data_IF_206083514450
#
_entry.id   IF_206083514450
#
_cell.length_a   1.000
_cell.length_b   1.000
_cell.length_c   1.000
_cell.angle_alpha   90.00
_cell.angle_beta   90.00
_cell.angle_gamma   90.00
#
_symmetry.space_group_name_H-M   'P 1'
#
loop_
_entity.id
_entity.type
_entity.pdbx_description
1 polymer ?
#
# COMPACT_ATOMS: atom_id res chain seq x y z
N UNK A 1 30.95 -19.48 -69.40
CA UNK A 1 29.70 -19.06 -69.16
C UNK A 1 28.63 -19.50 -67.98
N UNK A 2 28.72 -19.94 -67.07
CA UNK A 2 27.54 -20.70 -66.16
C UNK A 2 28.08 -19.67 -64.75
N UNK A 3 26.61 -19.04 -64.18
CA UNK A 3 26.46 -18.00 -63.00
C UNK A 3 27.18 -18.60 -61.27
N UNK A 4 28.18 -18.51 -60.70
CA UNK A 4 28.14 -18.80 -59.24
C UNK A 4 26.65 -17.94 -58.37
N UNK A 5 25.96 -17.89 -58.18
CA UNK A 5 24.94 -17.65 -56.73
C UNK A 5 25.70 -16.95 -55.94
N UNK A 6 25.88 -15.99 -55.66
CA UNK A 6 26.22 -16.42 -54.12
C UNK A 6 25.19 -15.57 -53.27
N UNK A 7 24.89 -16.33 -51.99
CA UNK A 7 23.57 -16.69 -51.11
C UNK A 7 24.05 -15.07 -49.99
N UNK A 8 23.49 -14.48 -50.15
CA UNK A 8 24.05 -13.60 -48.68
C UNK A 8 23.24 -13.75 -47.96
N UNK A 9 23.71 -14.45 -46.89
CA UNK A 9 23.07 -14.53 -45.14
C UNK A 9 22.96 -13.35 -44.78
N UNK A 10 21.52 -12.61 -44.88
CA UNK A 10 21.48 -11.40 -43.59
C UNK A 10 21.33 -12.15 -42.48
N UNK A 11 22.04 -11.87 -41.56
CA UNK A 11 21.84 -12.08 -40.00
C UNK A 11 21.43 -10.61 -39.44
N UNK A 12 19.85 -10.81 -39.04
CA UNK A 12 19.45 -9.37 -38.30
C UNK A 12 19.86 -9.91 -36.93
N UNK A 13 20.70 -9.51 -36.38
CA UNK A 13 20.85 -8.84 -34.79
C UNK A 13 19.88 -8.29 -34.43
N UNK A 14 18.79 -9.20 -33.75
CA UNK A 14 17.99 -8.19 -32.49
C UNK A 14 19.12 -7.68 -31.59
N UNK A 15 19.41 -6.22 -31.57
CA UNK A 15 19.72 -6.12 -30.54
C UNK A 15 18.59 -5.55 -29.59
N UNK A 16 18.53 -6.64 -28.10
CA UNK A 16 17.84 -6.71 -27.08
C UNK A 16 18.86 -5.16 -26.61
N UNK A 17 18.06 -4.40 -26.32
CA UNK A 17 18.39 -3.34 -25.31
C UNK A 17 18.68 -3.38 -24.27
N UNK A 18 19.02 -3.92 -23.27
CA UNK A 18 19.35 -3.91 -21.68
C UNK A 18 19.28 -2.92 -21.33
N UNK A 19 18.38 -1.99 -20.90
CA UNK A 19 18.07 -0.59 -20.12
C UNK A 19 18.98 -1.06 -18.89
N UNK A 20 19.95 -0.66 -18.58
CA UNK A 20 20.25 -0.67 -17.39
C UNK A 20 19.29 0.02 -16.29
N UNK A 21 19.19 0.08 -15.34
CA UNK A 21 18.59 0.77 -14.43
C UNK A 21 20.18 1.90 -14.02
N UNK A 22 19.03 3.43 -14.74
CA UNK A 22 19.44 4.13 -14.05
C UNK A 22 20.19 4.19 -12.46
N UNK A 23 21.52 3.74 -11.87
CA UNK A 23 22.22 4.38 -10.55
C UNK A 23 21.69 6.05 -10.23
N UNK A 24 21.29 6.51 -10.87
CA UNK A 24 21.18 7.51 -10.51
C UNK A 24 19.61 8.14 -10.52
N UNK A 25 18.93 6.84 -10.40
CA UNK A 25 17.20 6.76 -9.94
C UNK A 25 16.96 7.19 -8.35
N UNK A 26 16.41 8.12 -8.37
CA UNK A 26 16.32 8.91 -6.58
C UNK A 26 15.95 8.09 -6.18
N UNK A 27 15.65 7.65 -4.72
CA UNK A 27 15.41 6.85 -4.15
C UNK A 27 14.16 7.37 -3.30
N UNK A 28 12.82 7.32 -4.36
CA UNK A 28 12.03 7.44 -4.16
C UNK A 28 10.90 7.00 -3.09
N UNK A 29 10.30 8.27 -2.27
CA UNK A 29 9.45 8.02 -1.00
C UNK A 29 8.09 8.43 -1.71
N UNK A 30 7.40 7.42 -0.71
CA UNK A 30 6.19 7.90 -0.84
C UNK A 30 5.56 9.53 -0.09
N UNK A 31 5.37 10.26 -0.78
CA UNK A 31 5.13 11.32 0.52
C UNK A 31 3.96 11.40 1.08
N UNK A 32 2.70 11.23 0.21
CA UNK A 32 1.36 11.37 0.47
C UNK A 32 0.10 10.24 -0.08
N UNK A 33 -0.56 9.95 1.03
CA UNK A 33 -2.00 9.13 0.95
C UNK A 33 -3.35 10.46 0.57
N UNK A 34 -4.40 10.70 -0.01
CA UNK A 34 -5.13 11.11 0.03
C UNK A 34 -6.84 10.96 0.78
N UNK A 35 -7.07 10.92 1.16
CA UNK A 35 -9.06 10.46 2.25
C UNK A 35 -9.62 11.04 1.44
N UNK A 36 -10.89 10.89 0.94
CA UNK A 36 -11.80 11.82 0.85
C UNK A 36 -12.75 11.08 2.17
N UNK A 37 -13.04 12.77 2.38
CA UNK A 37 -14.32 13.22 3.79
C UNK A 37 -15.31 13.86 3.46
N UNK A 38 -16.57 14.03 4.38
CA UNK A 38 -17.25 15.31 4.47
C UNK A 38 -17.12 16.37 5.36
N UNK A 39 -16.14 15.90 6.51
CA UNK A 39 -15.50 16.97 7.24
C UNK A 39 -14.02 17.09 7.43
N UNK A 40 -13.27 17.59 7.16
CA UNK A 40 -11.78 17.85 7.46
C UNK A 40 -11.58 17.33 8.74
N UNK A 41 -11.72 18.97 9.36
CA UNK A 41 -11.72 19.20 10.70
C UNK A 41 -11.87 17.81 11.78
N UNK A 42 -13.26 17.30 11.65
CA UNK A 42 -13.84 16.48 12.24
C UNK A 42 -12.59 14.95 12.13
N UNK A 43 -12.29 14.86 10.49
CA UNK A 43 -11.17 13.79 10.57
C UNK A 43 -9.64 13.59 10.76
N UNK A 44 -9.40 15.24 10.62
CA UNK A 44 -8.05 15.23 11.40
C UNK A 44 -8.24 14.67 13.14
N UNK A 45 -9.07 15.04 13.82
CA UNK A 45 -9.29 15.04 15.48
C UNK A 45 -9.78 13.43 14.99
N UNK A 46 -10.33 12.77 15.07
CA UNK A 46 -10.67 11.42 14.96
C UNK A 46 -9.09 10.46 14.53
N UNK A 47 -8.54 10.60 13.67
CA UNK A 47 -7.34 10.28 13.30
C UNK A 47 -6.01 10.51 14.29
N UNK A 48 -6.28 11.91 14.65
CA UNK A 48 -5.63 12.24 16.05
C UNK A 48 -5.93 11.21 17.23
N UNK A 49 -6.75 11.47 17.47
CA UNK A 49 -7.38 10.65 18.73
C UNK A 49 -7.33 9.09 18.82
N UNK A 50 -7.81 8.65 17.81
CA UNK A 50 -7.68 7.44 17.43
C UNK A 50 -6.27 6.49 16.99
N UNK A 51 -5.81 6.90 16.15
CA UNK A 51 -4.80 6.55 16.06
C UNK A 51 -3.87 6.64 15.89
N UNK A 52 -3.48 8.06 16.37
CA UNK A 52 -2.62 8.68 16.94
C UNK A 52 -1.38 9.26 16.07
N UNK A 53 -1.77 9.89 14.92
CA UNK A 53 -1.50 10.93 13.99
C UNK A 53 -1.33 12.48 14.76
N UNK A 54 -0.39 12.94 13.77
CA UNK A 54 -0.03 14.13 14.61
C UNK A 54 -0.31 15.60 13.54
N UNK A 55 -0.89 16.27 13.95
CA UNK A 55 -1.44 17.36 13.16
C UNK A 55 -0.70 18.30 12.02
N UNK A 56 -1.20 18.24 10.95
CA UNK A 56 -0.28 19.32 10.11
C UNK A 56 -0.50 20.22 10.69
N UNK A 57 0.00 21.59 9.87
CA UNK A 57 -0.72 23.15 9.24
C UNK A 57 -1.98 23.65 9.55
N UNK A 58 -2.61 22.40 8.96
CA UNK A 58 -4.00 22.98 8.35
C UNK A 58 -4.88 21.57 8.52
N UNK A 59 -6.43 22.09 9.09
CA UNK A 59 -7.42 20.79 9.17
C UNK A 59 -7.45 19.79 7.95
N UNK A 60 -6.75 20.15 7.08
CA UNK A 60 -6.96 19.03 5.92
C UNK A 60 -5.59 18.10 6.10
N UNK A 61 -4.58 17.95 7.53
CA UNK A 61 -3.09 17.15 7.20
C UNK A 61 -3.21 16.44 8.65
N UNK A 62 -2.90 15.74 8.57
CA UNK A 62 -2.22 14.04 9.84
C UNK A 62 -1.14 13.79 9.11
N UNK A 63 -0.24 13.43 9.76
CA UNK A 63 1.01 12.57 9.79
C UNK A 63 1.03 11.23 10.91
N UNK A 64 2.14 10.44 9.71
CA UNK A 64 2.01 9.48 10.61
C UNK A 64 3.78 9.57 10.47
N UNK A 65 4.71 9.76 11.21
CA UNK A 65 5.90 10.10 11.34
C UNK A 65 6.14 11.27 10.30
N UNK A 66 6.59 11.04 8.82
CA UNK A 66 6.83 12.02 7.77
C UNK A 66 5.95 11.60 6.69
N UNK A 67 5.09 10.86 6.64
CA UNK A 67 3.97 10.26 6.32
C UNK A 67 2.76 11.07 6.23
N UNK A 68 2.42 12.08 4.98
CA UNK A 68 1.24 12.61 5.24
C UNK A 68 0.07 11.99 4.58
N UNK A 69 -1.37 12.18 5.42
CA UNK A 69 -2.48 11.58 5.04
C UNK A 69 -3.13 13.11 4.91
N UNK A 70 -3.56 13.51 3.44
CA UNK A 70 -4.26 14.68 3.14
C UNK A 70 -5.09 14.23 2.95
N UNK A 71 -6.06 14.80 3.77
CA UNK A 71 -7.63 14.92 4.14
C UNK A 71 -8.88 15.57 2.90
N UNK A 72 -9.25 15.30 1.84
CA UNK A 72 -10.00 16.21 0.75
C UNK A 72 -10.90 16.37 1.30
N UNK A 73 -11.79 17.23 1.17
CA UNK A 73 -13.44 17.52 1.22
C UNK A 73 -13.90 16.60 -0.10
N UNK A 74 -15.30 15.84 0.47
CA UNK A 74 -16.05 15.70 -0.44
C UNK A 74 -17.75 15.07 0.32
N UNK A 75 -18.46 16.04 -0.62
CA UNK A 75 -20.03 15.83 0.15
C UNK A 75 -20.35 14.35 -0.16
N UNK A 76 -19.80 13.50 -1.23
CA UNK A 76 -20.46 11.91 -0.95
C UNK A 76 -19.11 11.07 -1.35
N UNK A 77 -18.30 11.03 0.50
CA UNK A 77 -17.30 9.89 0.78
C UNK A 77 -18.11 8.17 0.26
N UNK A 78 -17.54 7.91 -0.30
CA UNK A 78 -17.68 6.06 -0.91
C UNK A 78 -16.43 5.68 0.39
N UNK A 79 -16.89 4.23 0.38
CA UNK A 79 -15.85 3.21 0.83
C UNK A 79 -14.18 2.96 0.08
N UNK A 80 -13.64 2.57 0.51
CA UNK A 80 -12.24 2.61 -0.04
C UNK A 80 -12.29 1.03 -0.79
N UNK A 81 -12.90 0.22 0.02
CA UNK A 81 -13.17 -1.42 -0.66
C UNK A 81 -13.55 -1.60 -1.83
N UNK A 82 -12.99 -1.62 -2.63
CA UNK A 82 -13.39 -1.68 -3.94
C UNK A 82 -13.07 -0.64 -4.87
N UNK A 83 -12.53 0.06 -4.39
CA UNK A 83 -11.76 1.22 -5.13
C UNK A 83 -10.14 0.66 -5.64
N UNK A 84 -9.31 1.59 -6.22
CA UNK A 84 -8.28 1.42 -6.71
C UNK A 84 -7.07 1.10 -5.48
N UNK A 85 -7.07 2.26 -4.59
CA UNK A 85 -6.80 1.99 -2.96
C UNK A 85 -7.80 1.83 -2.29
N UNK A 86 -7.41 0.27 -2.08
CA UNK A 86 -8.50 -0.59 -1.05
C UNK A 86 -8.34 -0.56 0.17
N UNK A 87 -6.89 -0.09 0.65
CA UNK A 87 -7.16 0.40 2.48
C UNK A 87 -5.63 0.78 2.40
N UNK A 88 -5.20 1.14 3.54
CA UNK A 88 -3.89 2.24 3.74
C UNK A 88 -3.44 0.90 5.48
N UNK A 89 -2.49 0.60 5.47
CA UNK A 89 -1.72 0.24 6.50
C UNK A 89 -0.98 1.02 7.53
N UNK A 90 -1.33 0.47 8.71
CA UNK A 90 -0.82 1.34 10.11
C UNK A 90 0.08 0.57 11.25
N UNK A 91 1.24 0.14 11.67
CA UNK A 91 1.70 -0.65 12.27
C UNK A 91 2.05 0.07 13.87
N UNK A 92 1.60 -0.87 14.62
CA UNK A 92 1.42 -0.38 16.03
C UNK A 92 2.69 -1.43 16.71
N UNK A 93 3.20 -1.14 17.92
CA UNK A 93 4.32 -1.87 18.59
C UNK A 93 3.47 -3.12 19.26
N UNK A 94 2.23 -2.47 19.91
CA UNK A 94 0.87 -3.60 20.80
C UNK A 94 0.11 -3.25 20.00
N UNK A 95 -0.58 -4.06 18.98
CA UNK A 95 -1.69 -4.24 18.71
C UNK A 95 -2.72 -4.71 19.29
N UNK A 96 -2.57 -5.85 20.34
CA UNK A 96 -3.76 -5.95 20.99
C UNK A 96 -4.25 -4.62 21.74
N UNK A 97 -3.13 -4.31 22.23
CA UNK A 97 -3.69 -2.98 23.22
C UNK A 97 -4.25 -1.58 22.78
N UNK A 98 -3.79 -1.78 21.37
CA UNK A 98 -4.58 -0.66 20.30
C UNK A 98 -6.06 -1.57 20.05
N UNK A 99 -6.12 -2.67 19.46
CA UNK A 99 -7.32 -2.56 19.10
C UNK A 99 -8.39 -2.93 20.50
N UNK A 100 -8.08 -2.72 21.84
CA UNK A 100 -8.43 -2.54 22.99
C UNK A 100 -9.16 -1.06 23.17
N UNK A 101 -8.24 -0.58 22.52
CA UNK A 101 -8.66 1.10 23.44
C UNK A 101 -9.11 1.62 21.88
N UNK A 102 -9.82 0.83 20.54
CA UNK A 102 -10.55 1.53 19.66
C UNK A 102 -11.81 0.83 19.52
N UNK A 103 -11.82 -0.54 20.33
CA UNK A 103 -13.25 -0.86 20.56
C UNK A 103 -13.70 -0.37 21.91
N UNK A 104 -13.43 0.13 22.81
CA UNK A 104 -13.68 1.00 23.67
C UNK A 104 -14.01 1.85 23.41
N UNK A 105 -13.77 2.99 22.26
CA UNK A 105 -13.39 4.27 22.01
C UNK A 105 -14.59 4.22 20.31
N UNK A 106 -15.40 2.65 20.39
CA UNK A 106 -16.48 2.86 19.41
C UNK A 106 -15.90 2.49 18.22
N UNK A 107 -14.92 2.53 17.72
CA UNK A 107 -14.11 2.51 15.94
C UNK A 107 -15.02 1.04 15.75
N UNK A 108 -15.13 1.09 14.33
CA UNK A 108 -15.87 -0.14 13.84
C UNK A 108 -14.91 -1.08 13.30
N UNK A 109 -15.19 -1.78 13.94
CA UNK A 109 -14.22 -3.36 13.51
C UNK A 109 -14.47 -3.99 12.57
N UNK A 110 -13.75 -4.03 11.14
CA UNK A 110 -14.22 -5.00 10.51
C UNK A 110 -13.86 -6.51 10.16
N UNK A 111 -12.47 -6.71 10.90
CA UNK A 111 -12.20 -8.10 10.94
C UNK A 111 -11.65 -8.07 12.32
N UNK A 112 -11.88 -9.21 13.26
CA UNK A 112 -11.45 -8.98 14.42
C UNK A 112 -9.82 -9.46 14.77
N UNK A 113 -9.06 -8.97 15.86
CA UNK A 113 -7.37 -9.06 15.40
C UNK A 113 -7.40 -11.00 15.38
N UNK A 114 -6.22 -11.50 14.66
CA UNK A 114 -5.71 -12.23 15.21
C UNK A 114 -4.10 -12.52 14.15
N UNK A 115 -3.65 -13.61 14.50
CA UNK A 115 -2.17 -13.97 14.52
C UNK A 115 -1.97 -14.46 12.95
N UNK A 116 -1.32 -14.37 12.08
CA UNK A 116 -0.83 -15.08 10.93
C UNK A 116 0.52 -15.59 10.61
N UNK A 117 0.60 -16.90 11.29
CA UNK A 117 1.71 -17.47 11.18
C UNK A 117 2.59 -17.21 9.93
N UNK A 118 4.27 -16.79 10.76
CA UNK A 118 4.96 -15.80 9.21
C UNK A 118 4.82 -15.06 8.73
N UNK A 119 3.88 -14.18 8.77
CA UNK A 119 3.35 -12.63 9.07
C UNK A 119 3.55 -12.20 9.97
N UNK A 120 2.47 -11.37 10.45
CA UNK A 120 2.11 -10.80 11.94
C UNK A 120 0.97 -10.65 12.69
N UNK A 121 0.52 -10.11 13.44
CA UNK A 121 -0.89 -9.72 14.17
C UNK A 121 -1.52 -8.81 13.04
N UNK A 122 -2.68 -8.94 12.74
CA UNK A 122 -3.28 -7.87 11.67
C UNK A 122 -4.93 -7.84 12.35
N UNK A 123 -5.40 -6.99 12.23
CA UNK A 123 -6.97 -6.50 12.48
C UNK A 123 -7.28 -5.58 11.00
N UNK A 124 -8.49 -5.35 10.77
CA UNK A 124 -9.21 -4.54 10.30
C UNK A 124 -10.31 -3.37 10.79
N UNK A 125 -9.62 -2.02 10.52
CA UNK A 125 -10.86 -1.24 11.12
C UNK A 125 -11.41 -0.41 9.99
N UNK A 126 -12.40 0.53 10.43
CA UNK A 126 -12.92 1.51 9.57
C UNK A 126 -13.31 2.56 9.94
N UNK A 127 -12.66 3.50 9.40
CA UNK A 127 -13.22 5.09 9.45
C UNK A 127 -14.69 5.96 9.60
N UNK A 128 -14.90 6.61 9.89
CA UNK A 128 -16.46 7.09 9.73
C UNK A 128 -16.92 7.44 8.07
N UNK A 129 -15.55 7.52 7.34
CA UNK A 129 -16.03 7.91 5.87
C UNK A 129 -16.01 6.65 5.24
N UNK A 130 -15.81 5.21 5.67
CA UNK A 130 -15.64 4.42 4.37
C UNK A 130 -13.74 4.24 4.50
N UNK A 131 -13.06 5.19 4.90
CA UNK A 131 -11.94 3.85 4.83
C UNK A 131 -11.28 3.04 5.86
N UNK A 132 -10.69 1.83 4.99
CA UNK A 132 -10.17 0.36 5.82
C UNK A 132 -8.98 0.84 5.96
N UNK A 133 -8.63 0.27 6.77
CA UNK A 133 -7.62 0.26 7.91
C UNK A 133 -6.79 -0.85 8.44
N UNK A 134 -5.81 -1.62 7.35
CA UNK A 134 -4.99 -2.64 8.13
C UNK A 134 -4.28 -1.98 9.56
N UNK A 135 -4.42 -2.77 10.55
CA UNK A 135 -3.67 -2.33 11.74
C UNK A 135 -2.71 -3.99 12.17
N UNK A 136 -1.41 -3.63 11.96
CA UNK A 136 -0.15 -4.67 11.93
C UNK A 136 0.18 -4.46 13.19
N UNK A 137 0.78 -5.76 13.82
CA UNK A 137 1.97 -5.74 14.16
C UNK A 137 3.38 -5.86 13.92
N UNK A 138 4.03 -5.27 12.58
CA UNK A 138 5.63 -5.17 12.77
C UNK A 138 6.43 -4.39 12.96
N UNK A 139 7.28 -4.88 14.06
CA UNK A 139 8.30 -4.04 14.59
C UNK A 139 9.57 -3.17 13.58
N UNK A 140 9.50 -4.10 12.62
CA UNK A 140 10.37 -3.44 11.30
C UNK A 140 10.14 -1.99 11.32
N UNK A 141 8.92 -1.81 11.08
CA UNK A 141 8.24 -0.58 10.21
C UNK A 141 6.98 -0.17 11.28
N UNK A 142 7.15 0.42 12.35
CA UNK A 142 5.96 1.09 13.18
C UNK A 142 5.66 2.85 12.78
N UNK A 143 4.48 2.84 12.61
CA UNK A 143 3.69 3.77 11.97
C UNK A 143 3.10 3.63 10.82
N UNK A 144 3.44 4.53 9.31
CA UNK A 144 2.49 4.00 8.30
C UNK A 144 3.30 3.27 7.18
N UNK A 145 2.52 1.79 7.07
CA UNK A 145 3.21 0.60 6.58
C UNK A 145 3.30 0.56 5.06
N UNK A 146 2.28 0.34 4.87
CA UNK A 146 1.70 0.10 3.39
C UNK A 146 0.71 0.70 2.93
N UNK A 147 0.44 0.52 1.65
CA UNK A 147 -0.90 0.81 1.08
C UNK A 147 -0.96 -0.12 -0.15
N UNK A 148 -2.25 -0.31 0.44
CA UNK A 148 -2.71 -1.83 -0.77
C UNK A 148 -3.45 -1.57 -2.20
N UNK A 149 -2.94 -2.15 -2.81
CA UNK A 149 -3.96 -1.67 -4.25
C UNK A 149 -4.71 -2.92 -4.61
N UNK A 150 -5.84 -2.50 -5.14
CA UNK A 150 -6.50 -3.72 -5.92
C UNK A 150 -6.73 -3.28 -7.40
N UNK A 151 -6.12 -4.45 -7.57
CA UNK A 151 -5.68 -4.49 -9.37
C UNK A 151 -6.10 -6.11 -9.84
N UNK A 152 -6.70 -6.06 -11.38
CA UNK A 152 -7.29 -7.28 -12.09
C UNK A 152 -5.92 -8.61 -11.96
N UNK A 153 -4.71 -7.77 -12.37
CA UNK A 153 -3.55 -8.46 -12.25
C UNK A 153 -2.74 -7.70 -11.83
N UNK A 154 -2.27 -8.13 -10.22
CA UNK A 154 -1.44 -7.73 -8.81
C UNK A 154 -0.07 -7.41 -9.64
N UNK A 155 0.66 -8.90 -10.31
CA UNK A 155 2.36 -8.93 -10.77
C UNK A 155 2.41 -7.81 -11.99
N UNK A 156 1.53 -8.15 -12.99
CA UNK A 156 1.27 -6.85 -14.20
C UNK A 156 1.80 -5.09 -13.43
N UNK A 157 0.56 -4.71 -12.88
CA UNK A 157 0.52 -4.06 -11.71
C UNK A 157 2.11 -2.88 -11.04
N UNK A 158 2.32 -4.67 -10.51
CA UNK A 158 3.81 -3.92 -9.87
C UNK A 158 4.78 -3.20 -10.51
N UNK A 159 4.85 -4.89 -11.53
CA UNK A 159 6.03 -4.37 -12.52
C UNK A 159 5.86 -3.04 -13.27
N UNK A 160 4.61 -2.75 -13.30
CA UNK A 160 4.37 -1.36 -14.13
C UNK A 160 5.23 -0.11 -12.86
N UNK A 161 4.22 -0.08 -12.07
CA UNK A 161 5.34 0.16 -10.91
C UNK A 161 6.02 0.90 -11.28
N UNK A 162 7.20 -0.84 -10.77
CA UNK A 162 9.03 -0.84 -10.86
C UNK A 162 9.22 -0.09 -12.18
N UNK A 163 8.65 -0.15 -13.44
CA UNK A 163 9.49 0.67 -14.28
C UNK A 163 8.98 1.61 -15.13
N UNK A 164 7.97 1.67 -14.51
CA UNK A 164 7.53 4.01 -14.78
C UNK A 164 7.83 4.91 -13.77
N UNK A 165 7.75 4.14 -12.29
CA UNK A 165 8.25 5.24 -11.02
C UNK A 165 9.29 4.67 -10.48
N UNK A 166 9.46 3.43 -10.56
CA UNK A 166 10.50 2.85 -9.87
C UNK A 166 9.67 2.00 -8.69
N UNK A 167 10.85 2.35 -7.12
CA UNK A 167 10.87 1.30 -6.21
C UNK A 167 11.31 -0.14 -6.16
N UNK A 168 11.65 -0.63 -4.94
CA UNK A 168 12.06 -1.79 -5.20
C UNK A 168 11.34 -3.05 -4.97
N UNK A 169 11.72 -3.61 -6.00
CA UNK A 169 10.77 -5.18 -5.58
C UNK A 169 11.35 -6.27 -4.66
N UNK A 170 10.44 -6.17 -3.58
CA UNK A 170 10.72 -7.27 -2.76
C UNK A 170 9.22 -7.85 -2.31
N UNK A 171 9.42 -8.99 -1.19
CA UNK A 171 8.61 -9.91 -0.22
C UNK A 171 8.44 -9.76 1.04
N UNK A 172 7.56 -8.12 1.41
CA UNK A 172 7.41 -8.39 2.50
C UNK A 172 6.77 -10.08 3.50
N UNK A 173 7.45 -10.04 4.74
CA UNK A 173 7.85 -11.12 5.46
C UNK A 173 8.34 -11.98 4.44
N UNK A 174 9.18 -12.23 3.50
CA UNK A 174 9.48 -13.47 2.21
C UNK A 174 8.08 -13.73 1.53
N UNK A 175 7.04 -13.21 1.84
CA UNK A 175 5.72 -13.89 1.73
C UNK A 175 5.09 -12.84 0.24
N UNK A 176 4.80 -11.81 0.91
CA UNK A 176 3.74 -11.00 -0.09
C UNK A 176 4.76 -10.50 -1.34
N UNK A 177 4.60 -10.15 -2.50
CA UNK A 177 5.42 -9.27 -3.48
C UNK A 177 4.65 -7.83 -3.38
N UNK A 178 5.82 -7.02 -3.36
CA UNK A 178 5.77 -6.02 -3.23
C UNK A 178 6.38 -5.21 -3.71
N UNK A 179 6.20 -3.61 -3.74
CA UNK A 179 7.44 -2.70 -3.91
C UNK A 179 7.76 -1.43 -2.28
N UNK A 180 8.94 -1.27 -1.98
CA UNK A 180 9.79 -0.48 -1.24
C UNK A 180 9.60 1.03 -1.68
N UNK A 181 9.27 1.69 -1.42
CA UNK A 181 9.43 3.32 -1.24
C UNK A 181 9.95 3.53 -0.19
N UNK A 182 11.21 3.98 0.33
CA UNK A 182 11.84 4.68 1.57
C UNK A 182 11.20 3.87 3.15
N UNK A 183 11.25 2.17 2.85
CA UNK A 183 11.00 1.18 4.15
C UNK A 183 9.06 1.42 3.93
N UNK A 184 8.15 2.06 3.14
CA UNK A 184 6.90 1.71 3.20
C UNK A 184 6.70 1.00 2.06
N UNK A 185 5.58 -0.04 2.13
CA UNK A 185 5.41 -1.21 1.10
C UNK A 185 4.38 -0.86 0.44
N UNK A 186 4.27 -0.53 -1.11
CA UNK A 186 2.94 -0.90 -2.24
C UNK A 186 2.82 -2.22 -2.57
N UNK A 187 1.79 -2.43 -2.25
CA UNK A 187 1.38 -3.85 -2.54
C UNK A 187 0.27 -3.84 -3.06
N UNK A 188 0.22 -4.97 -3.70
CA UNK A 188 -1.14 -4.89 -5.22
C UNK A 188 -2.13 -6.56 -4.50
N UNK A 189 -3.45 -6.55 -4.49
CA UNK A 189 -4.04 -7.94 -4.82
C UNK A 189 -5.01 -7.67 -5.56
N UNK A 190 -5.62 -8.85 -6.40
CA UNK A 190 -6.21 -9.07 -7.08
C UNK A 190 -7.92 -8.44 -6.84
N UNK A 191 -8.68 -7.68 -7.21
CA UNK A 191 -10.37 -7.06 -7.40
C UNK A 191 -10.74 -8.45 -7.32
N UNK A 192 -11.81 -7.68 -6.18
CA UNK A 192 -12.73 -8.66 -5.56
C UNK A 192 -11.91 -10.18 -4.66
N UNK A 193 -10.75 -10.15 -4.37
CA UNK A 193 -10.99 -10.73 -3.70
C UNK A 193 -11.05 -10.92 -2.25
N UNK A 194 -11.76 -11.53 -1.69
CA UNK A 194 -12.22 -11.46 0.15
C UNK A 194 -10.80 -11.69 0.67
N UNK A 195 -10.34 -10.40 2.03
CA UNK A 195 -9.49 -10.94 2.52
C UNK A 195 -9.28 -12.71 3.36
N UNK A 196 -7.63 -13.29 3.37
CA UNK A 196 -7.76 -14.82 3.46
C UNK A 196 -8.26 -14.71 4.93
N UNK A 197 -9.80 -15.58 4.56
CA UNK A 197 -9.87 -16.18 5.81
C UNK A 197 -8.60 -17.25 6.02
N UNK A 198 -8.66 -16.98 7.36
CA UNK A 198 -7.50 -17.82 8.07
C UNK A 198 -8.12 -19.76 7.88
N UNK A 199 -7.49 -20.35 6.89
CA UNK A 199 -7.90 -22.42 6.83
C UNK A 199 -6.91 -22.27 8.49
N UNK A 200 -8.02 -22.13 10.08
CA UNK A 200 -7.56 -22.82 10.48
C UNK A 200 -7.63 -24.47 10.88
N UNK A 201 -6.87 -24.85 10.59
CA UNK A 201 -6.45 -26.48 10.94
C UNK A 201 -4.62 -26.58 10.76
#
# INVERSE_FOLDING_TARGET
MKTVATMCASFLLAAASIVAADPAAPNLAIDNVHIRVSDPAQARDWYIKNLGATAGESATQVYFGKMLIAIVKTDKPAPSTGSAIDHIGLSYADLEAKMKELQASGVKVVSPLRDVQGLFKLAFIEDPWGVKIELVQDPEQVGFHHIHLSAPDPDASLKWYEDMVGGKRDKLKGRIDGLRYNGIWLLTAKSGATPPVSSAE
#
